data_IF_860571774627
#
_entry.id   IF_860571774627
#
_cell.length_a   1.000
_cell.length_b   1.000
_cell.length_c   1.000
_cell.angle_alpha   90.00
_cell.angle_beta   90.00
_cell.angle_gamma   90.00
#
_symmetry.space_group_name_H-M   'P 1'
#
loop_
_entity.id
_entity.type
_entity.pdbx_description
1 polymer ?
#
# COMPACT_ATOMS: atom_id res chain seq x y z
N UNK A 1 -12.46 1.68 -5.24
CA UNK A 1 -11.83 0.55 -3.88
C UNK A 1 -12.93 0.14 -3.20
N UNK A 2 -13.10 -1.15 -2.95
CA UNK A 2 -13.99 -1.22 -2.35
C UNK A 2 -13.34 -2.43 -1.35
N UNK A 3 -13.80 -1.92 -0.32
CA UNK A 3 -13.06 -2.67 0.86
C UNK A 3 -14.15 -3.98 1.51
N UNK A 4 -12.97 -4.90 1.95
CA UNK A 4 -13.89 -6.20 2.50
C UNK A 4 -13.22 -6.74 3.79
N UNK A 5 -13.98 -6.81 4.49
CA UNK A 5 -13.47 -7.39 6.03
C UNK A 5 -14.45 -8.86 6.73
N UNK A 6 -13.66 -8.96 7.53
CA UNK A 6 -14.26 -10.18 8.65
C UNK A 6 -14.41 -9.80 10.21
N UNK A 7 -14.14 -7.92 10.12
CA UNK A 7 -14.26 -7.74 11.96
C UNK A 7 -13.18 -7.35 12.72
N UNK A 8 -12.22 -8.38 11.85
CA UNK A 8 -10.76 -8.18 12.65
C UNK A 8 -9.74 -7.75 11.68
N UNK A 9 -10.27 -7.94 10.89
CA UNK A 9 -8.83 -7.56 9.27
C UNK A 9 -9.96 -6.72 7.94
N UNK A 10 -8.92 -5.60 7.49
CA UNK A 10 -9.94 -5.11 6.27
C UNK A 10 -8.96 -5.83 5.24
N UNK A 11 -9.28 -5.91 3.81
CA UNK A 11 -8.47 -5.88 2.45
C UNK A 11 -9.24 -4.80 1.26
N UNK A 12 -8.39 -4.04 1.18
CA UNK A 12 -8.89 -3.25 -0.05
C UNK A 12 -8.42 -3.55 -1.47
N UNK A 13 -9.88 -3.74 -2.18
CA UNK A 13 -9.25 -4.12 -3.56
C UNK A 13 -9.58 -3.43 -4.69
N UNK A 14 -8.63 -3.18 -5.13
CA UNK A 14 -9.00 -2.29 -6.49
C UNK A 14 -9.00 -2.55 -7.58
N UNK A 15 -9.78 -2.56 -8.19
CA UNK A 15 -10.50 -3.22 -9.59
C UNK A 15 -10.04 -1.89 -10.71
N UNK A 16 -8.99 -2.65 -11.84
CA UNK A 16 -8.63 -1.30 -12.42
C UNK A 16 -8.68 -2.15 -13.75
N UNK A 17 -9.34 -1.37 -14.96
CA UNK A 17 -9.73 -1.36 -16.39
C UNK A 17 -8.29 -1.69 -17.34
N UNK A 18 -6.80 -1.30 -16.34
CA UNK A 18 -5.57 -1.92 -17.12
C UNK A 18 -5.74 -3.16 -17.47
N UNK A 19 -4.97 -3.17 -18.80
CA UNK A 19 -4.47 -4.67 -18.99
C UNK A 19 -3.26 -5.31 -18.12
N UNK A 20 -2.48 -4.36 -17.07
CA UNK A 20 -1.54 -4.43 -15.96
C UNK A 20 -2.23 -3.71 -14.49
N UNK A 21 -1.89 -4.47 -13.80
CA UNK A 21 -1.78 -4.21 -12.42
C UNK A 21 -0.69 -3.06 -11.88
N UNK A 22 -0.13 -2.98 -12.44
CA UNK A 22 1.40 -2.27 -12.37
C UNK A 22 1.10 -0.48 -12.09
N UNK A 23 0.11 0.08 -13.25
CA UNK A 23 -0.37 1.75 -12.53
C UNK A 23 -1.30 1.54 -11.81
N UNK A 24 -2.69 1.08 -11.34
CA UNK A 24 -3.05 1.38 -9.93
C UNK A 24 -2.12 1.07 -8.44
N UNK A 25 -0.96 -0.18 -8.91
CA UNK A 25 0.00 -0.46 -8.13
C UNK A 25 0.63 1.02 -7.87
N UNK A 26 1.11 1.28 -8.73
CA UNK A 26 1.66 2.65 -8.43
C UNK A 26 0.98 3.72 -8.51
N UNK A 27 -0.31 3.83 -8.19
CA UNK A 27 -1.00 5.11 -8.02
C UNK A 27 -1.23 5.58 -6.85
N UNK A 28 -1.42 4.10 -5.94
CA UNK A 28 -1.60 4.49 -4.55
C UNK A 28 -0.15 4.78 -3.44
N UNK A 29 0.56 5.86 -4.01
CA UNK A 29 2.16 6.19 -3.88
C UNK A 29 1.63 6.66 -1.95
N UNK A 30 0.71 6.42 -1.52
CA UNK A 30 0.73 6.39 0.41
C UNK A 30 0.64 4.70 0.63
N UNK A 31 0.89 3.75 0.11
CA UNK A 31 0.84 2.85 0.55
C UNK A 31 2.17 2.03 0.34
N UNK A 32 2.71 1.12 1.67
CA UNK A 32 3.71 0.46 1.84
C UNK A 32 4.09 -0.31 0.49
N UNK A 33 5.17 -0.03 -0.35
CA UNK A 33 4.92 -0.63 -1.71
C UNK A 33 5.43 -2.21 -1.29
N UNK A 34 4.89 -3.13 -0.95
CA UNK A 34 4.42 -4.22 -1.22
C UNK A 34 4.71 -5.32 -2.27
N UNK A 35 5.21 -6.76 -2.15
CA UNK A 35 4.88 -7.85 -2.97
C UNK A 35 3.36 -7.84 -3.04
N UNK A 36 2.73 -7.74 -4.87
CA UNK A 36 1.49 -8.54 -5.25
C UNK A 36 1.43 -9.49 -5.26
N UNK A 37 0.86 -10.53 -5.10
CA UNK A 37 0.56 -11.29 -5.30
C UNK A 37 -0.96 -11.97 -6.04
N UNK A 38 -0.69 -12.68 -7.45
CA UNK A 38 -1.74 -13.11 -7.76
C UNK A 38 -1.90 -14.51 -7.73
N UNK A 39 -2.73 -14.80 -8.53
CA UNK A 39 -2.78 -16.71 -8.73
C UNK A 39 -1.99 -17.24 -9.37
N UNK A 40 -0.77 -16.78 -10.18
CA UNK A 40 0.29 -17.39 -10.74
C UNK A 40 1.64 -16.51 -10.70
N UNK A 41 1.20 -15.67 -9.89
CA UNK A 41 2.96 -15.33 -9.59
C UNK A 41 3.01 -14.12 -8.75
N UNK A 42 4.28 -13.60 -8.40
CA UNK A 42 4.80 -12.87 -7.10
C UNK A 42 5.06 -11.93 -7.25
N UNK A 43 5.05 -10.70 -7.60
CA UNK A 43 5.52 -9.46 -8.19
C UNK A 43 6.20 -8.38 -6.87
N UNK A 44 7.22 -7.84 -6.96
CA UNK A 44 7.78 -6.92 -5.67
C UNK A 44 8.79 -5.54 -6.71
N UNK A 45 8.16 -4.66 -6.43
CA UNK A 45 8.86 -3.22 -6.98
C UNK A 45 10.26 -3.44 -6.40
N UNK A 46 10.00 -3.37 -4.98
CA UNK A 46 11.47 -3.02 -4.22
C UNK A 46 11.51 -4.42 -3.01
N UNK A 47 11.96 -5.52 -3.96
CA UNK A 47 12.18 -6.79 -3.13
C UNK A 47 13.05 -6.59 -1.62
N UNK A 48 14.34 -5.99 -2.01
CA UNK A 48 15.42 -5.37 -0.53
C UNK A 48 14.93 -4.80 0.72
N UNK A 49 13.53 -4.18 0.12
CA UNK A 49 13.23 -2.91 1.11
C UNK A 49 12.12 -4.01 1.74
N UNK A 50 11.37 -4.66 1.12
CA UNK A 50 10.05 -5.86 1.54
C UNK A 50 11.06 -6.63 2.91
N UNK A 51 11.90 -7.07 2.17
CA UNK A 51 12.70 -8.23 3.22
C UNK A 51 13.33 -7.78 4.47
N UNK A 52 13.70 -6.28 4.27
CA UNK A 52 13.87 -5.79 5.95
C UNK A 52 12.89 -5.40 6.49
N UNK A 53 11.66 -5.22 6.01
CA UNK A 53 10.55 -4.43 6.69
C UNK A 53 10.45 -2.83 6.91
N UNK A 54 11.22 -3.02 5.32
CA UNK A 54 11.06 -1.23 5.18
C UNK A 54 10.28 -1.02 3.95
N UNK A 55 10.19 0.15 4.51
CA UNK A 55 9.11 0.95 2.79
C UNK A 55 9.27 2.55 2.60
N UNK A 56 9.42 2.91 1.56
CA UNK A 56 8.99 4.22 0.28
C UNK A 56 7.83 4.59 0.45
N UNK A 57 7.18 5.83 0.58
CA UNK A 57 5.96 5.93 0.73
C UNK A 57 6.00 7.64 0.22
N UNK A 58 4.79 8.39 -0.69
CA UNK A 58 5.34 9.57 -1.09
C UNK A 58 4.23 10.17 0.27
N UNK A 59 5.20 11.17 1.13
CA UNK A 59 4.68 11.96 2.00
C UNK A 59 3.97 13.27 1.36
N UNK A 60 4.32 13.72 0.57
CA UNK A 60 3.58 15.01 -0.43
C UNK A 60 2.48 14.87 0.01
N UNK A 61 1.19 13.87 0.09
CA UNK A 61 -0.40 13.75 0.28
C UNK A 61 -0.33 14.17 1.68
N UNK A 62 0.55 14.20 2.65
CA UNK A 62 0.15 14.55 3.75
C UNK A 62 0.48 15.76 4.16
N UNK A 63 1.02 17.00 3.45
CA UNK A 63 1.57 18.27 3.54
C UNK A 63 0.43 18.99 2.33
N UNK A 64 -0.34 18.07 1.49
CA UNK A 64 -1.20 19.36 0.47
C UNK A 64 -2.61 18.96 0.41
N UNK A 65 -3.02 17.67 0.74
CA UNK A 65 -4.49 17.00 1.32
C UNK A 65 -4.70 17.46 2.45
N UNK A 66 -6.16 17.96 2.43
CA UNK A 66 -7.30 18.69 3.24
C UNK A 66 -7.24 17.83 4.11
N UNK A 67 -7.45 16.47 3.55
CA UNK A 67 -8.05 15.05 4.48
C UNK A 67 -6.66 14.16 4.95
N UNK A 68 -6.14 14.05 5.66
CA UNK A 68 -4.75 13.26 5.71
C UNK A 68 -5.52 12.16 6.60
N UNK A 69 -6.39 12.07 6.99
CA UNK A 69 -6.81 11.32 8.39
C UNK A 69 -6.64 9.42 7.84
N UNK A 70 -6.97 9.43 6.40
CA UNK A 70 -7.22 7.87 5.63
C UNK A 70 -5.31 7.65 5.47
N UNK A 71 -4.60 8.55 5.29
CA UNK A 71 -3.20 8.15 4.88
C UNK A 71 -2.08 8.16 5.99
N UNK A 72 -2.48 8.74 7.74
CA UNK A 72 -2.02 8.45 8.88
C UNK A 72 -2.84 7.37 9.55
N UNK A 73 -3.57 6.91 9.43
CA UNK A 73 -4.37 5.93 9.57
C UNK A 73 -3.74 4.66 8.82
N UNK A 74 -3.51 4.97 7.43
CA UNK A 74 -2.58 3.38 7.08
C UNK A 74 -1.01 3.69 7.05
N UNK A 75 -0.95 4.32 7.21
CA UNK A 75 0.70 4.81 8.31
C UNK A 75 1.12 3.79 9.33
N UNK A 76 0.17 4.55 10.10
CA UNK A 76 -0.21 3.68 11.31
C UNK A 76 -0.17 2.39 11.73
N UNK A 77 -0.74 2.07 10.62
CA UNK A 77 -1.33 0.68 10.23
C UNK A 77 -0.23 -0.23 9.89
N UNK A 78 0.92 0.20 9.23
CA UNK A 78 2.29 -0.17 8.68
C UNK A 78 3.54 -0.10 9.84
N UNK A 79 3.59 1.22 10.59
CA UNK A 79 4.04 0.80 12.05
C UNK A 79 3.98 0.37 12.74
N UNK A 80 2.64 -0.11 13.09
CA UNK A 80 2.17 -1.19 14.23
C UNK A 80 2.47 -2.82 13.55
N UNK A 81 3.08 -2.74 12.13
CA UNK A 81 3.54 -4.28 11.95
C UNK A 81 4.81 -4.58 11.60
N UNK A 82 5.75 -3.53 12.04
CA UNK A 82 7.26 -3.29 12.70
C UNK A 82 7.49 -3.01 11.25
N UNK A 83 6.82 -2.09 10.18
CA UNK A 83 7.49 -1.68 8.95
C UNK A 83 7.75 -0.32 9.39
N UNK A 84 9.15 -0.07 8.72
CA UNK A 84 9.77 1.38 8.84
C UNK A 84 9.65 2.23 7.67
N UNK A 85 9.62 3.54 7.27
CA UNK A 85 9.42 3.99 6.68
C UNK A 85 10.76 4.44 6.50
N UNK A 86 11.56 4.87 5.13
CA UNK A 86 12.79 5.48 4.88
C UNK A 86 12.37 6.47 3.89
#
# INVERSE_FOLDING_TARGET
VITIGNGQRTVDIVVSWMLTALSPIFQFHSTVIMNFVSANTIFSSYPSLTLQALSIANVGPLYYSRDNCQILQAMQKYVSRNIRYI
#
